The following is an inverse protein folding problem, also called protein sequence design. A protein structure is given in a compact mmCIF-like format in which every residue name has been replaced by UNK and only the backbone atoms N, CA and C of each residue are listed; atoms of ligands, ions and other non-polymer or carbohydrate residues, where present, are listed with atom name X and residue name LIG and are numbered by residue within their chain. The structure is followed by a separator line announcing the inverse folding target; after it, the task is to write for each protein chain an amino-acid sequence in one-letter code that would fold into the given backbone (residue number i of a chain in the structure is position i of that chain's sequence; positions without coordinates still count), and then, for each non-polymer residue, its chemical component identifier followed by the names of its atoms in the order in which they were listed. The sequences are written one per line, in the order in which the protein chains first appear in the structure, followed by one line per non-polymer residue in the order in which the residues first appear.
data_IF_882890885378
#
_entry.id   IF_882890885378
#
_cell.length_a   1.000
_cell.length_b   1.000
_cell.length_c   1.000
_cell.angle_alpha   90.00
_cell.angle_beta   90.00
_cell.angle_gamma   90.00
#
_symmetry.space_group_name_H-M   'P 1'
#
loop_
_entity.id
_entity.type
_entity.pdbx_description
1 polymer ?
#
# COMPACT_ATOMS: atom_id res chain seq x y z
N UNK A 1 53.50 3.87 -70.00
CA UNK A 1 53.65 4.91 -70.03
C UNK A 1 52.33 4.94 -69.07
N UNK A 2 52.57 5.21 -68.02
CA UNK A 2 52.02 5.11 -66.62
C UNK A 2 50.71 6.19 -66.16
N UNK A 3 49.28 5.07 -66.00
CA UNK A 3 48.10 5.64 -65.47
C UNK A 3 48.79 6.64 -64.16
N UNK A 4 48.93 7.77 -64.32
CA UNK A 4 48.58 8.39 -63.09
C UNK A 4 47.65 8.46 -62.28
N UNK A 5 47.41 7.72 -61.14
CA UNK A 5 46.62 7.43 -60.02
C UNK A 5 46.73 8.81 -59.39
N UNK A 6 45.57 9.24 -59.50
CA UNK A 6 45.49 10.83 -58.30
C UNK A 6 44.74 9.87 -57.18
N UNK A 7 45.95 10.07 -55.95
CA UNK A 7 45.02 10.05 -54.65
C UNK A 7 44.46 10.87 -54.91
N UNK A 8 42.91 11.22 -54.26
CA UNK A 8 42.81 12.19 -53.30
C UNK A 8 42.73 11.96 -52.53
N UNK A 9 43.69 13.04 -51.29
CA UNK A 9 43.61 13.04 -49.79
C UNK A 9 42.19 13.63 -49.23
N UNK A 10 41.22 13.81 -50.18
CA UNK A 10 39.73 14.41 -50.09
C UNK A 10 39.26 13.09 -49.64
N UNK A 11 39.20 11.64 -50.23
CA UNK A 11 39.02 10.23 -49.65
C UNK A 11 39.78 9.80 -48.89
N UNK A 12 40.50 10.27 -48.10
CA UNK A 12 40.90 9.73 -46.36
C UNK A 12 40.25 10.31 -44.99
N UNK A 13 39.71 11.48 -45.40
CA UNK A 13 38.95 12.20 -44.49
C UNK A 13 37.54 11.96 -44.22
N UNK A 14 36.96 11.21 -45.61
CA UNK A 14 35.54 10.91 -45.15
C UNK A 14 34.86 10.02 -44.55
N UNK A 15 34.25 10.42 -42.85
CA UNK A 15 33.85 9.34 -42.11
C UNK A 15 33.29 8.29 -42.78
N UNK A 16 33.70 7.24 -42.82
CA UNK A 16 33.00 5.84 -43.14
C UNK A 16 31.79 5.84 -41.65
N UNK A 17 30.79 6.53 -41.84
CA UNK A 17 29.93 6.41 -40.75
C UNK A 17 28.44 5.74 -41.50
N UNK A 18 29.09 5.06 -42.47
CA UNK A 18 27.03 4.20 -42.73
C UNK A 18 27.10 3.30 -41.75
N UNK A 19 26.54 3.67 -40.27
CA UNK A 19 25.83 3.15 -39.43
C UNK A 19 24.69 2.53 -40.70
N UNK A 20 24.65 1.48 -40.93
CA UNK A 20 23.45 0.45 -41.87
C UNK A 20 22.65 0.60 -40.96
N UNK A 21 21.48 1.61 -41.81
CA UNK A 21 20.11 1.23 -41.10
C UNK A 21 19.47 0.33 -39.76
N UNK A 22 20.02 -0.63 -40.93
CA UNK A 22 19.59 -2.20 -40.32
C UNK A 22 20.12 -2.26 -38.25
N UNK A 23 21.39 -1.69 -38.21
CA UNK A 23 21.87 -1.71 -36.91
C UNK A 23 21.56 -0.37 -36.11
N UNK A 24 20.99 0.48 -36.63
CA UNK A 24 20.30 1.16 -36.04
C UNK A 24 18.60 1.17 -35.58
N UNK A 25 17.72 0.00 -36.70
CA UNK A 25 16.82 0.00 -36.04
C UNK A 25 17.03 -1.29 -35.63
N UNK A 26 18.18 -2.01 -35.30
CA UNK A 26 17.89 -3.31 -33.96
C UNK A 26 17.82 -2.77 -33.03
N UNK A 27 18.94 -1.47 -32.36
CA UNK A 27 18.91 -1.36 -31.10
C UNK A 27 17.76 -0.33 -30.75
N UNK A 28 16.62 0.25 -31.71
CA UNK A 28 15.27 0.53 -31.18
C UNK A 28 14.52 -0.67 -31.42
N UNK A 29 14.30 -1.39 -31.75
CA UNK A 29 13.29 -2.41 -31.66
C UNK A 29 13.64 -3.00 -30.16
N UNK A 30 14.26 -3.13 -29.74
CA UNK A 30 14.43 -3.64 -28.47
C UNK A 30 13.64 -3.03 -26.82
N UNK A 31 13.95 -1.62 -27.32
CA UNK A 31 13.76 -0.72 -26.64
C UNK A 31 11.86 -0.29 -26.59
N UNK A 32 11.64 -0.61 -28.08
CA UNK A 32 9.99 -0.37 -28.71
C UNK A 32 9.13 -1.63 -27.68
N UNK A 33 9.73 -2.68 -27.95
CA UNK A 33 8.97 -3.95 -27.91
C UNK A 33 9.39 -4.07 -26.18
N UNK A 34 10.38 -3.36 -25.09
CA UNK A 34 10.96 -3.31 -23.72
C UNK A 34 9.39 -2.38 -23.30
N UNK A 35 9.30 -0.99 -23.74
CA UNK A 35 8.25 -0.01 -23.78
C UNK A 35 6.72 -0.58 -23.97
N UNK A 36 6.26 -1.01 -25.26
CA UNK A 36 5.12 -1.89 -25.14
C UNK A 36 4.60 -2.86 -23.81
N UNK A 37 5.71 -3.53 -23.94
CA UNK A 37 5.65 -4.79 -23.00
C UNK A 37 5.21 -4.51 -20.98
N UNK A 38 6.12 -3.16 -20.97
CA UNK A 38 5.68 -2.43 -19.79
C UNK A 38 4.08 -1.35 -19.53
N UNK A 39 4.22 -1.06 -21.02
CA UNK A 39 2.77 -0.22 -21.14
C UNK A 39 1.53 -1.27 -21.08
N UNK A 40 1.29 -2.65 -21.58
CA UNK A 40 0.64 -4.04 -21.32
C UNK A 40 0.96 -4.41 -20.01
N UNK A 41 1.99 -4.45 -19.25
CA UNK A 41 1.50 -4.88 -17.89
C UNK A 41 1.32 -3.87 -17.23
N UNK A 42 1.31 -2.34 -17.42
CA UNK A 42 0.15 -1.54 -16.55
C UNK A 42 -1.25 -1.48 -16.92
N UNK A 43 -1.35 -1.68 -18.23
CA UNK A 43 -2.68 -1.25 -18.64
C UNK A 43 -3.38 -3.03 -17.50
N UNK A 44 -2.98 -4.11 -17.89
CA UNK A 44 -3.44 -5.06 -17.00
C UNK A 44 -3.73 -5.09 -15.40
N UNK A 45 -2.27 -4.58 -14.73
CA UNK A 45 -2.55 -3.85 -13.78
C UNK A 45 -3.64 -2.99 -12.90
N UNK A 46 -3.80 -1.89 -13.46
CA UNK A 46 -4.61 -1.06 -14.06
C UNK A 46 -6.11 -1.93 -14.00
N UNK A 47 -6.62 -2.97 -14.85
CA UNK A 47 -7.60 -3.43 -14.95
C UNK A 47 -8.32 -4.51 -13.73
N UNK A 48 -7.41 -5.09 -12.92
CA UNK A 48 -7.06 -6.42 -12.44
C UNK A 48 -7.61 -5.01 -11.05
N UNK A 49 -6.64 -4.32 -11.04
CA UNK A 49 -6.81 -2.78 -9.51
C UNK A 49 -8.56 -2.90 -9.60
N UNK A 50 -8.61 -2.22 -10.82
CA UNK A 50 -10.36 -1.68 -10.94
C UNK A 50 -11.41 -3.31 -11.22
N UNK A 51 -11.24 -4.12 -11.23
CA UNK A 51 -11.90 -4.87 -11.80
C UNK A 51 -11.99 -5.38 -10.42
N UNK A 52 -11.55 -5.57 -9.30
CA UNK A 52 -11.22 -6.29 -7.83
C UNK A 52 -12.03 -4.90 -6.84
N UNK A 53 -11.71 -3.76 -7.46
CA UNK A 53 -12.71 -2.62 -6.81
C UNK A 53 -14.10 -2.53 -6.95
N UNK A 54 -14.10 -2.74 -8.28
CA UNK A 54 -15.83 -2.91 -9.15
C UNK A 54 -16.51 -4.16 -8.45
N UNK A 55 -16.12 -5.21 -8.84
CA UNK A 55 -15.92 -6.53 -7.86
C UNK A 55 -16.44 -6.31 -6.84
N UNK A 56 -15.53 -5.62 -5.94
CA UNK A 56 -15.64 -5.43 -4.48
C UNK A 56 -16.74 -4.51 -4.19
N UNK A 57 -17.12 -3.51 -4.87
CA UNK A 57 -18.45 -2.71 -4.54
C UNK A 57 -19.68 -3.29 -4.85
N UNK A 58 -19.08 -4.46 -5.99
CA UNK A 58 -20.97 -4.90 -6.24
C UNK A 58 -21.10 -6.08 -5.41
N UNK A 59 -20.09 -6.88 -4.97
CA UNK A 59 -20.14 -7.76 -3.65
C UNK A 59 -20.53 -7.26 -2.46
N UNK A 60 -20.31 -5.90 -2.29
CA UNK A 60 -20.61 -5.51 -0.68
C UNK A 60 -21.96 -5.12 -0.50
N UNK A 61 -22.90 -5.61 -1.29
CA UNK A 61 -23.82 -5.76 -0.67
C UNK A 61 -24.04 -7.30 -0.03
N UNK A 62 -23.16 -7.66 0.34
CA UNK A 62 -22.46 -8.63 1.01
C UNK A 62 -21.49 -8.26 1.86
N UNK A 63 -22.38 -7.56 3.06
CA UNK A 63 -21.52 -7.13 4.10
C UNK A 63 -19.85 -6.41 4.33
N UNK A 64 -19.38 -5.40 4.53
CA UNK A 64 -18.66 -4.94 4.91
C UNK A 64 -17.36 -5.64 5.58
N UNK A 65 -16.42 -5.89 5.12
CA UNK A 65 -15.35 -6.01 6.57
C UNK A 65 -15.44 -5.08 7.16
N UNK A 66 -16.28 -4.97 8.45
CA UNK A 66 -15.64 -3.96 9.47
C UNK A 66 -14.39 -4.51 10.41
N UNK A 67 -13.50 -4.01 9.22
CA UNK A 67 -12.32 -3.67 10.28
C UNK A 67 -12.92 -2.68 11.46
N UNK A 68 -12.81 -3.24 12.55
CA UNK A 68 -13.24 -2.73 13.86
C UNK A 68 -12.08 -1.88 13.79
N UNK A 69 -12.05 -0.46 13.30
CA UNK A 69 -11.35 0.87 14.32
C UNK A 69 -12.08 0.65 15.18
N UNK A 70 -12.02 0.35 16.27
CA UNK A 70 -13.25 0.16 17.63
C UNK A 70 -13.26 -0.97 18.37
N UNK A 71 -11.65 -1.41 18.45
CA UNK A 71 -11.59 -2.09 19.46
C UNK A 71 -12.16 -1.83 21.15
N UNK A 72 -13.99 -2.64 20.78
CA UNK A 72 -14.24 -1.80 21.91
C UNK A 72 -14.03 -3.25 23.17
N UNK A 73 -12.86 -2.98 23.69
CA UNK A 73 -12.41 -3.51 24.91
C UNK A 73 -13.14 -3.58 26.08
N UNK A 74 -13.62 -4.88 25.95
CA UNK A 74 -14.00 -5.28 26.68
C UNK A 74 -13.39 -6.31 27.54
N UNK A 75 -13.09 -5.74 29.21
CA UNK A 75 -12.58 -7.04 29.91
C UNK A 75 -13.48 -7.42 30.93
N UNK A 76 -12.98 -8.89 31.02
CA UNK A 76 -14.13 -9.92 31.76
C UNK A 76 -13.30 -9.86 33.19
N UNK A 77 -14.34 -9.68 34.28
CA UNK A 77 -13.59 -10.02 35.62
C UNK A 77 -13.06 -8.84 36.21
N UNK A 78 -13.14 -7.41 35.39
CA UNK A 78 -12.02 -6.24 36.12
C UNK A 78 -11.82 -5.93 37.26
N UNK A 79 -10.94 -5.56 37.78
CA UNK A 79 -10.60 -4.69 39.03
C UNK A 79 -9.80 -3.59 38.94
N UNK A 80 -10.57 -2.24 40.06
CA UNK A 80 -10.04 -1.50 39.65
C UNK A 80 -9.79 -1.05 41.00
N UNK A 81 -8.73 -0.38 41.26
CA UNK A 81 -8.28 -0.21 42.84
C UNK A 81 -8.31 1.87 42.61
N UNK A 82 -8.91 2.40 43.80
CA UNK A 82 -9.10 3.74 43.91
C UNK A 82 -8.51 4.64 45.72
N UNK A 83 -8.77 5.55 45.64
CA UNK A 83 -8.97 6.09 47.03
C UNK A 83 -9.65 6.66 46.75
N UNK A 84 -11.07 7.03 47.84
CA UNK A 84 -11.73 7.79 48.25
C UNK A 84 -11.37 9.76 48.36
N UNK A 85 -11.77 10.53 48.86
CA UNK A 85 -11.50 11.99 49.38
C UNK A 85 -10.79 12.22 50.58
N UNK A 86 -11.17 11.47 51.30
CA UNK A 86 -10.04 11.13 52.81
C UNK A 86 -8.99 10.33 52.92
N UNK A 87 -8.50 9.78 51.66
CA UNK A 87 -7.38 8.83 51.46
C UNK A 87 -8.13 7.39 51.54
N UNK A 88 -8.82 6.86 52.29
CA UNK A 88 -9.22 5.28 52.54
C UNK A 88 -9.47 4.84 50.90
N UNK A 89 -8.52 3.48 50.83
CA UNK A 89 -8.52 2.78 49.86
C UNK A 89 -9.82 1.67 49.26
N UNK A 90 -10.16 1.77 47.96
CA UNK A 90 -11.61 0.99 47.96
C UNK A 90 -11.13 0.33 46.29
N UNK A 91 -11.58 -0.88 46.63
CA UNK A 91 -11.55 -1.95 44.78
C UNK A 91 -12.96 -1.82 44.40
N UNK A 92 -13.05 -2.12 43.15
CA UNK A 92 -14.49 -1.87 42.63
C UNK A 92 -14.35 -3.33 41.60
N UNK A 93 -15.13 -4.58 41.94
CA UNK A 93 -14.64 -5.68 41.00
C UNK A 93 -16.50 -5.58 39.97
N UNK A 94 -16.21 -6.33 38.62
CA UNK A 94 -17.88 -5.86 38.04
C UNK A 94 -17.52 -7.72 37.01
N UNK A 95 -18.47 -8.23 36.28
CA UNK A 95 -18.33 -9.04 35.18
C UNK A 95 -17.82 -8.38 34.22
N UNK A 96 -18.08 -7.58 33.82
CA UNK A 96 -17.37 -7.10 32.75
C UNK A 96 -17.52 -5.17 32.57
N UNK A 97 -16.85 -4.83 32.15
CA UNK A 97 -16.02 -3.74 31.57
C UNK A 97 -15.99 -3.28 30.28
N UNK A 98 -17.10 -2.13 30.06
CA UNK A 98 -16.94 -1.97 28.57
C UNK A 98 -16.46 -0.75 28.01
N UNK A 99 -15.04 -0.26 27.58
CA UNK A 99 -14.96 0.92 27.45
C UNK A 99 -16.05 1.88 25.89
N UNK A 100 -17.09 2.59 26.32
CA UNK A 100 -17.22 3.78 25.28
C UNK A 100 -16.91 4.29 24.38
N UNK A 101 -17.16 4.22 23.09
CA UNK A 101 -16.00 5.09 22.20
C UNK A 101 -16.62 6.08 22.02
N UNK A 102 -17.42 6.75 22.15
CA UNK A 102 -17.94 7.90 21.87
C UNK A 102 -17.37 8.87 23.01
N UNK A 103 -16.79 8.44 24.34
CA UNK A 103 -16.40 9.43 25.34
C UNK A 103 -14.84 8.70 25.94
N UNK A 104 -14.08 8.13 25.22
CA UNK A 104 -13.00 7.69 26.01
C UNK A 104 -12.47 7.56 26.42
N UNK A 105 -13.03 8.14 28.36
CA UNK A 105 -12.70 7.79 29.60
C UNK A 105 -13.56 7.13 30.17
N UNK A 106 -14.90 6.78 29.66
CA UNK A 106 -16.69 6.43 30.36
C UNK A 106 -16.07 4.91 30.01
N UNK A 107 -16.55 4.11 31.38
CA UNK A 107 -16.21 2.74 31.07
C UNK A 107 -17.51 2.28 32.17
N UNK A 108 -18.34 1.37 30.90
CA UNK A 108 -19.64 1.06 31.64
C UNK A 108 -19.25 -0.13 32.46
N UNK A 109 -19.92 -0.25 33.49
CA UNK A 109 -19.33 -1.74 34.67
C UNK A 109 -20.96 -3.03 34.58
N UNK A 110 -20.29 -3.71 34.76
CA UNK A 110 -21.98 -4.60 34.40
C UNK A 110 -21.59 -5.24 35.58
N UNK A 111 -23.14 -5.42 36.88
CA UNK A 111 -22.72 -5.84 38.14
C UNK A 111 -21.75 -5.68 38.88
N UNK A 112 -21.49 -3.89 39.13
CA UNK A 112 -20.40 -4.01 39.93
C UNK A 112 -20.57 -4.20 41.42
N UNK A 113 -19.46 -4.94 41.96
CA UNK A 113 -19.34 -4.64 43.54
C UNK A 113 -18.44 -3.80 44.24
N UNK A 114 -18.48 -2.86 44.96
CA UNK A 114 -17.82 -2.07 45.75
C UNK A 114 -17.17 -2.95 47.09
N UNK A 115 -15.73 -2.92 47.08
CA UNK A 115 -15.34 -3.51 48.55
C UNK A 115 -14.10 -2.46 49.26
N UNK A 116 -14.50 -1.96 49.89
CA UNK A 116 -13.99 -0.64 50.85
C UNK A 116 -12.69 -1.57 52.09
N UNK A 117 -12.23 -1.13 52.25
CA UNK A 117 -10.91 -1.83 53.44
C UNK A 117 -10.65 -1.00 54.63
#
# INVERSE_FOLDING_TARGET
MDAVKHHDPASLWAPRRQLTLDQARKRSQGVRLLRLAFSACAAISIGLFLGYIVRSAIAKDATPVQVAQGETVTMLNPRFSGRDSVGQSFNITADAARRRQTTGTLVDLVNPVLLDQ
#
